data_IF_614392682514
#
_entry.id   IF_614392682514
#
_cell.length_a   1.000
_cell.length_b   1.000
_cell.length_c   1.000
_cell.angle_alpha   90.00
_cell.angle_beta   90.00
_cell.angle_gamma   90.00
#
_symmetry.space_group_name_H-M   'P 1'
#
loop_
_entity.id
_entity.type
_entity.pdbx_description
1 polymer ?
#
# COMPACT_ATOMS: atom_id res chain seq x y z
N UNK A 1 -5.15 2.08 -6.61
CA UNK A 1 -6.34 1.27 -5.77
C UNK A 1 -6.13 1.21 -4.25
N UNK A 2 -6.95 1.04 -3.51
CA UNK A 2 -8.40 0.79 -3.64
C UNK A 2 -9.02 2.12 -2.41
N UNK A 3 -8.48 3.05 -2.03
CA UNK A 3 -9.31 4.07 -1.13
C UNK A 3 -10.28 4.49 -1.41
N UNK A 4 -10.54 5.33 -3.42
CA UNK A 4 -12.27 4.81 -2.98
C UNK A 4 -13.70 4.37 -2.54
N UNK A 5 -12.89 3.02 -2.65
CA UNK A 5 -13.93 1.80 -2.13
C UNK A 5 -13.86 2.14 -0.37
N UNK A 6 -12.88 2.50 0.21
CA UNK A 6 -13.08 2.76 1.77
C UNK A 6 -13.72 4.00 2.15
N UNK A 7 -13.78 5.02 1.11
CA UNK A 7 -14.10 5.88 1.09
C UNK A 7 -15.71 5.84 1.44
N UNK A 8 -15.98 4.79 0.66
CA UNK A 8 -17.72 4.81 0.29
C UNK A 8 -18.68 3.95 1.83
N UNK A 9 -18.07 3.37 2.50
CA UNK A 9 -18.74 3.08 3.92
C UNK A 9 -18.50 3.85 4.75
N UNK A 10 -19.68 4.31 5.49
CA UNK A 10 -20.14 5.21 6.63
C UNK A 10 -19.41 4.58 7.56
N UNK A 11 -19.91 3.83 7.96
CA UNK A 11 -19.25 2.73 9.16
C UNK A 11 -17.67 2.72 9.47
N UNK A 12 -17.35 3.41 10.73
CA UNK A 12 -15.79 3.47 10.84
C UNK A 12 -14.90 1.87 11.02
N UNK A 13 -15.81 1.59 12.09
CA UNK A 13 -15.25 0.26 12.15
C UNK A 13 -14.82 -1.05 10.34
N UNK A 14 -15.61 -0.58 9.87
CA UNK A 14 -16.08 -1.26 8.40
C UNK A 14 -14.87 -1.17 7.52
N UNK A 15 -14.18 0.11 8.13
CA UNK A 15 -13.95 1.20 7.04
C UNK A 15 -12.45 0.35 7.63
N UNK A 16 -11.73 0.51 8.76
CA UNK A 16 -11.02 0.00 9.56
C UNK A 16 -10.38 -1.63 9.09
N UNK A 17 -11.92 -2.67 9.39
CA UNK A 17 -11.40 -4.10 8.78
C UNK A 17 -11.36 -4.40 7.41
N UNK A 18 -11.39 -3.15 6.21
CA UNK A 18 -11.05 -3.21 5.02
C UNK A 18 -9.99 -2.23 4.70
N UNK A 19 -9.53 -1.81 5.25
CA UNK A 19 -7.59 -0.85 5.67
C UNK A 19 -6.79 -2.28 5.54
N UNK A 20 -7.35 -3.26 7.00
CA UNK A 20 -6.75 -4.70 7.13
C UNK A 20 -6.11 -5.29 6.58
N UNK A 21 -8.19 -5.83 5.77
CA UNK A 21 -7.74 -6.63 4.77
C UNK A 21 -7.03 -6.06 3.39
N UNK A 22 -7.03 -4.58 3.09
CA UNK A 22 -5.69 -4.26 2.03
C UNK A 22 -4.34 -4.30 2.39
N UNK A 23 -4.12 -4.34 3.90
CA UNK A 23 -2.94 -4.11 4.57
C UNK A 23 -2.04 -5.62 4.79
N UNK A 24 -2.98 -6.61 4.22
CA UNK A 24 -2.53 -7.69 4.39
C UNK A 24 -0.92 -7.70 3.27
N UNK A 25 -0.80 -7.30 2.35
CA UNK A 25 0.39 -7.78 1.55
C UNK A 25 1.59 -6.40 2.04
N UNK A 26 1.79 -6.10 3.20
CA UNK A 26 2.44 -4.93 4.14
C UNK A 26 2.64 -6.40 5.18
N UNK A 27 2.59 -7.33 5.64
CA UNK A 27 2.21 -8.22 6.86
C UNK A 27 3.41 -9.33 6.23
N UNK A 28 4.11 -9.77 7.39
CA UNK A 28 5.21 -10.93 7.13
C UNK A 28 4.59 -12.12 6.66
N UNK A 29 5.18 -12.43 5.73
CA UNK A 29 3.95 -13.57 5.02
C UNK A 29 3.67 -15.08 5.75
N UNK A 30 4.26 -15.09 6.61
CA UNK A 30 3.75 -15.92 7.59
C UNK A 30 2.77 -16.32 8.15
N UNK A 31 2.54 -14.85 8.83
CA UNK A 31 1.46 -14.20 9.54
C UNK A 31 -0.51 -14.18 8.52
N UNK A 32 -0.05 -14.02 7.37
CA UNK A 32 -1.00 -13.27 6.16
C UNK A 32 -2.30 -14.50 6.98
N UNK A 33 -2.39 -15.68 6.57
CA UNK A 33 -3.40 -16.49 6.74
C UNK A 33 -4.10 -16.27 8.31
N UNK A 34 -3.45 -16.33 9.36
CA UNK A 34 -4.31 -15.79 11.15
C UNK A 34 -4.73 -14.45 10.90
N UNK A 35 -4.08 -13.28 10.23
CA UNK A 35 -4.37 -11.96 10.32
C UNK A 35 -5.92 -12.33 9.49
N UNK A 36 -6.16 -12.61 8.44
CA UNK A 36 -7.08 -12.48 7.35
C UNK A 36 -7.98 -13.56 8.01
N UNK A 37 -8.33 -14.53 8.86
CA UNK A 37 -9.07 -15.32 9.50
C UNK A 37 -9.48 -14.40 10.54
N UNK A 38 -8.70 -13.71 11.53
CA UNK A 38 -9.10 -12.33 12.25
C UNK A 38 -9.98 -11.07 12.00
N UNK A 39 -9.50 -10.83 10.65
CA UNK A 39 -9.89 -9.53 10.19
C UNK A 39 -11.58 -10.07 9.58
N UNK A 40 -11.26 -11.24 8.85
CA UNK A 40 -12.80 -12.03 8.16
C UNK A 40 -13.34 -12.00 9.58
N UNK A 41 -13.36 -12.56 10.43
CA UNK A 41 -14.50 -12.98 11.41
C UNK A 41 -14.93 -11.59 11.92
N UNK A 42 -13.90 -10.55 12.19
CA UNK A 42 -14.29 -9.43 12.41
C UNK A 42 -15.24 -8.41 11.70
N UNK A 43 -15.06 -8.35 10.69
CA UNK A 43 -15.81 -7.70 9.46
C UNK A 43 -17.09 -8.74 8.99
N UNK A 44 -17.19 -9.97 9.24
CA UNK A 44 -18.99 -10.73 9.13
C UNK A 44 -19.92 -10.54 10.63
N UNK A 45 -18.54 -10.19 11.57
CA UNK A 45 -19.75 -9.35 12.61
C UNK A 45 -20.62 -7.91 12.29
N UNK A 46 -19.65 -7.01 11.37
CA UNK A 46 -19.75 -5.57 11.13
C UNK A 46 -21.12 -5.27 9.95
N UNK A 47 -20.53 -6.40 8.87
CA UNK A 47 -21.31 -6.24 7.62
C UNK A 47 -22.35 -8.05 7.48
N UNK A 48 -22.82 -8.43 7.68
CA UNK A 48 -23.55 -9.66 6.60
C UNK A 48 -23.65 -9.90 5.48
N UNK A 49 -23.23 -8.93 4.85
CA UNK A 49 -23.14 -9.06 3.21
C UNK A 49 -21.70 -8.69 2.78
N UNK A 50 -20.73 -9.16 3.58
CA UNK A 50 -19.42 -8.84 3.17
C UNK A 50 -18.95 -10.38 2.66
N UNK A 51 -19.44 -11.48 2.87
CA UNK A 51 -19.15 -12.73 2.48
C UNK A 51 -18.94 -13.14 1.52
N UNK A 52 -19.56 -12.54 0.20
CA UNK A 52 -18.92 -12.62 -1.37
C UNK A 52 -17.59 -11.95 -1.29
N UNK A 53 -17.04 -11.03 -1.00
CA UNK A 53 -16.07 -10.61 -1.01
C UNK A 53 -15.11 -11.04 0.11
N UNK A 54 -15.26 -11.55 0.75
CA UNK A 54 -14.16 -12.38 1.49
C UNK A 54 -14.07 -13.77 0.99
N UNK A 55 -15.42 -14.69 0.39
CA UNK A 55 -14.90 -15.52 -0.42
C UNK A 55 -13.90 -15.58 -1.46
N UNK A 56 -14.74 -13.85 -2.35
CA UNK A 56 -13.63 -14.10 -3.62
C UNK A 56 -11.91 -13.82 -3.12
N UNK A 57 -12.01 -13.38 -1.98
CA UNK A 57 -10.23 -12.57 -1.86
C UNK A 57 -10.07 -13.91 -1.47
N UNK A 58 -10.39 -14.63 -0.07
CA UNK A 58 -9.81 -16.23 -0.16
C UNK A 58 -9.51 -16.89 -1.45
N UNK A 59 -10.30 -17.19 -2.29
CA UNK A 59 -10.36 -17.95 -3.34
C UNK A 59 -9.06 -17.51 -4.24
N UNK A 60 -9.19 -16.32 -4.34
CA UNK A 60 -8.06 -15.23 -5.45
C UNK A 60 -6.46 -15.25 -5.23
N UNK A 61 -6.77 -15.46 -3.65
CA UNK A 61 -5.42 -14.26 -3.40
C UNK A 61 -4.89 -15.34 -2.13
N UNK A 62 -5.56 -15.82 -1.70
CA UNK A 62 -4.92 -16.79 -0.21
C UNK A 62 -4.93 -18.36 -1.01
N UNK A 63 -5.79 -18.81 -1.63
CA UNK A 63 -5.73 -20.47 -1.58
C UNK A 63 -5.66 -20.39 -3.33
N UNK A 64 -5.84 -19.66 -3.93
CA UNK A 64 -6.06 -19.37 -5.11
C UNK A 64 -4.28 -19.39 -6.06
N UNK A 65 -3.97 -20.76 -6.75
CA UNK A 65 -3.02 -20.43 -7.90
C UNK A 65 -2.33 -19.79 -8.85
N UNK A 66 -3.66 -18.92 -8.70
CA UNK A 66 -2.87 -17.53 -9.79
C UNK A 66 -2.51 -16.12 -9.14
N UNK A 67 -2.65 -16.03 -8.14
CA UNK A 67 -2.13 -15.43 -7.22
C UNK A 67 -2.25 -15.57 -5.79
N UNK A 68 -1.01 -16.27 -5.15
CA UNK A 68 -0.64 -17.01 -3.62
C UNK A 68 0.06 -15.91 -3.32
N UNK A 69 -0.16 -15.89 -1.54
CA UNK A 69 0.88 -14.44 -1.12
C UNK A 69 1.98 -14.30 -1.35
N UNK A 70 2.89 -15.36 -2.09
CA UNK A 70 4.50 -14.57 -2.18
C UNK A 70 4.59 -13.84 -3.38
N UNK A 71 3.41 -14.33 -4.19
CA UNK A 71 3.60 -13.06 -5.26
C UNK A 71 2.95 -11.60 -5.73
N UNK A 72 2.14 -11.52 -4.20
CA UNK A 72 2.04 -10.46 -4.03
C UNK A 72 2.34 -9.48 -3.08
N UNK A 73 2.94 -10.35 -1.83
CA UNK A 73 3.40 -9.90 -0.98
C UNK A 73 4.41 -8.70 -0.60
N UNK A 74 4.92 -7.73 0.10
CA UNK A 74 5.12 -6.71 -0.31
C UNK A 74 6.27 -6.50 0.78
N UNK A 75 6.13 -7.14 1.63
CA UNK A 75 6.88 -6.59 3.32
C UNK A 75 8.18 -6.81 3.32
N UNK A 76 8.78 -7.79 2.65
CA UNK A 76 10.29 -7.42 2.44
C UNK A 76 10.71 -6.70 1.48
N UNK A 77 9.92 -6.13 0.74
CA UNK A 77 10.26 -4.70 -0.39
C UNK A 77 9.98 -3.72 -0.01
N UNK A 78 9.54 -3.66 1.31
CA UNK A 78 9.09 -1.92 1.85
C UNK A 78 10.81 -1.45 2.24
N UNK A 79 11.19 -0.42 1.18
CA UNK A 79 12.01 0.82 1.41
C UNK A 79 12.61 0.35 0.38
N UNK A 80 12.79 -0.68 -0.41
CA UNK A 80 13.48 -0.83 -1.85
C UNK A 80 12.94 -1.24 -2.83
N UNK A 81 11.57 -1.02 -2.96
CA UNK A 81 11.11 -0.76 -4.59
C UNK A 81 9.96 -0.03 -4.32
N UNK A 82 9.45 0.89 -5.83
CA UNK A 82 8.42 1.26 -5.42
C UNK A 82 6.97 0.76 -5.78
N UNK A 83 5.95 0.91 -5.00
CA UNK A 83 5.18 0.09 -4.99
C UNK A 83 4.29 -0.02 -6.22
N UNK A 84 3.88 -1.02 -6.87
CA UNK A 84 4.41 -1.11 -8.37
C UNK A 84 3.33 -0.44 -9.34
N UNK A 85 2.15 -0.26 -8.62
CA UNK A 85 0.63 -0.19 -9.24
C UNK A 85 0.99 0.95 -9.64
N UNK A 86 1.14 2.51 -8.73
CA UNK A 86 1.50 3.90 -9.34
C UNK A 86 1.68 3.86 -10.87
N UNK A 87 3.05 3.14 -11.16
CA UNK A 87 3.53 3.35 -12.78
C UNK A 87 2.28 2.98 -14.06
N UNK A 88 1.27 1.83 -13.36
CA UNK A 88 0.67 1.37 -14.74
C UNK A 88 -0.49 2.38 -14.23
N UNK A 89 -0.83 2.51 -13.31
CA UNK A 89 -2.27 4.07 -13.29
C UNK A 89 -1.74 4.87 -13.84
N UNK A 90 -0.31 5.21 -13.87
CA UNK A 90 0.04 6.50 -14.70
C UNK A 90 -0.17 6.35 -15.94
N UNK A 91 0.22 5.17 -16.74
CA UNK A 91 0.15 5.14 -17.95
C UNK A 91 -1.03 4.50 -18.48
N UNK A 92 -1.64 3.99 -17.93
CA UNK A 92 -3.45 3.72 -18.56
C UNK A 92 -3.74 4.93 -17.98
N UNK A 93 -3.65 6.12 -17.09
CA UNK A 93 -3.99 7.64 -16.93
C UNK A 93 -3.07 8.21 -18.19
N UNK A 94 -1.87 7.80 -18.54
CA UNK A 94 -1.58 8.80 -19.97
C UNK A 94 -1.93 8.36 -21.25
N UNK A 95 -2.32 7.40 -21.47
CA UNK A 95 -3.03 6.67 -22.92
C UNK A 95 -4.53 7.50 -22.94
N UNK A 96 -5.24 7.38 -21.50
CA UNK A 96 -6.89 7.81 -21.24
C UNK A 96 -6.85 9.26 -21.29
N UNK A 97 -5.63 10.17 -21.07
CA UNK A 97 -6.08 12.09 -21.06
C UNK A 97 -5.40 12.42 -22.64
N UNK A 98 -4.88 11.26 -23.34
CA UNK A 98 -3.80 11.33 -24.60
C UNK A 98 -5.14 10.54 -25.62
N UNK A 99 -6.44 10.25 -25.18
CA UNK A 99 -6.86 9.79 -26.52
C UNK A 99 -8.38 9.97 -26.62
N UNK A 100 -8.84 10.09 -27.68
CA UNK A 100 -10.46 10.08 -27.64
C UNK A 100 -11.33 9.13 -27.13
N UNK A 101 -12.50 9.38 -26.97
CA UNK A 101 -13.35 8.12 -26.70
C UNK A 101 -13.48 7.38 -28.32
N UNK A 102 -13.38 6.13 -28.03
CA UNK A 102 -13.43 5.09 -29.39
C UNK A 102 -12.38 5.83 -30.32
N UNK A 103 -10.48 5.63 -30.61
CA UNK A 103 -9.67 6.09 -30.91
C UNK A 103 -9.85 5.07 -32.80
N UNK A 104 -9.34 5.56 -33.26
CA UNK A 104 -9.21 5.03 -34.68
C UNK A 104 -7.60 4.24 -34.35
N UNK A 105 -7.87 3.08 -34.22
CA UNK A 105 -6.66 1.69 -34.14
C UNK A 105 -4.95 1.95 -34.82
N UNK A 106 -5.03 2.47 -35.66
CA UNK A 106 -3.48 3.64 -36.31
C UNK A 106 -3.63 4.71 -35.14
N UNK A 107 -4.51 5.03 -34.83
CA UNK A 107 -3.25 6.32 -33.84
C UNK A 107 -3.31 5.88 -32.79
N UNK A 108 -4.20 4.84 -31.85
CA UNK A 108 -4.24 4.18 -30.60
C UNK A 108 -2.67 3.66 -30.77
N UNK A 109 -2.34 2.60 -31.60
CA UNK A 109 -1.24 2.09 -32.07
C UNK A 109 0.21 2.88 -31.95
N UNK A 110 -0.28 4.26 -32.40
CA UNK A 110 1.24 5.06 -32.55
C UNK A 110 1.14 5.60 -31.27
N UNK A 111 0.10 6.26 -30.69
CA UNK A 111 -0.07 6.82 -29.42
C UNK A 111 0.72 5.47 -28.46
N UNK A 112 0.59 4.57 -28.57
CA UNK A 112 1.20 3.14 -27.72
C UNK A 112 2.69 3.28 -27.54
N UNK A 113 2.96 3.23 -28.85
CA UNK A 113 4.40 3.44 -29.43
C UNK A 113 5.26 4.46 -28.60
N UNK A 114 5.12 5.83 -28.33
CA UNK A 114 5.58 6.83 -27.92
C UNK A 114 5.22 6.79 -26.95
N UNK A 115 4.04 6.56 -26.09
CA UNK A 115 4.28 6.08 -24.60
C UNK A 115 5.33 5.18 -24.08
N UNK A 116 4.97 3.69 -24.82
CA UNK A 116 6.48 3.04 -24.50
C UNK A 116 7.51 3.09 -24.45
N UNK A 117 8.15 4.20 -25.63
CA UNK A 117 9.03 4.56 -25.45
C UNK A 117 9.90 5.35 -24.29
N UNK A 118 8.30 6.54 -24.10
CA UNK A 118 8.73 6.93 -22.83
C UNK A 118 9.15 6.25 -21.62
N UNK A 119 8.51 5.20 -21.03
CA UNK A 119 8.33 4.38 -20.38
C UNK A 119 9.52 3.66 -20.90
N UNK A 120 10.58 3.41 -21.68
CA UNK A 120 11.20 2.30 -21.70
C UNK A 120 12.66 4.08 -21.40
N UNK A 121 12.73 4.39 -21.45
CA UNK A 121 13.72 5.72 -21.27
C UNK A 121 13.46 5.74 -19.58
N UNK A 122 12.59 6.30 -19.12
CA UNK A 122 12.73 5.99 -17.81
C UNK A 122 12.68 5.01 -16.45
N UNK A 123 11.98 3.87 -17.08
CA UNK A 123 12.96 2.73 -16.38
C UNK A 123 14.61 2.41 -17.14
N UNK A 124 15.36 2.94 -17.96
CA UNK A 124 16.70 3.55 -18.16
C UNK A 124 17.59 3.83 -17.49
N UNK A 125 16.84 4.79 -17.07
CA UNK A 125 17.20 5.88 -16.07
C UNK A 125 17.03 5.29 -14.55
N UNK A 126 16.19 4.56 -14.41
CA UNK A 126 15.83 3.79 -12.61
C UNK A 126 17.10 2.67 -12.95
N UNK A 127 17.62 2.09 -13.47
CA UNK A 127 18.66 1.19 -13.76
C UNK A 127 19.78 1.92 -13.76
N UNK A 128 19.51 3.06 -14.13
CA UNK A 128 21.10 3.40 -14.32
C UNK A 128 21.31 4.64 -12.59
N UNK A 129 20.69 4.04 -11.47
CA UNK A 129 20.13 4.85 -10.44
C UNK A 129 19.64 6.25 -10.40
N UNK A 130 18.90 6.79 -11.44
CA UNK A 130 19.16 8.43 -12.10
C UNK A 130 17.87 8.17 -11.03
N UNK A 131 17.85 9.39 -10.10
CA UNK A 131 16.67 9.76 -8.90
C UNK A 131 15.67 10.39 -10.07
N UNK A 132 14.44 9.68 -9.71
CA UNK A 132 13.15 10.14 -10.57
C UNK A 132 12.77 12.07 -10.42
N UNK A 133 12.72 12.17 -11.49
CA UNK A 133 12.55 13.50 -11.84
C UNK A 133 11.56 14.19 -10.43
N UNK A 134 10.51 13.39 -10.26
CA UNK A 134 9.60 13.91 -9.64
C UNK A 134 9.50 14.19 -8.31
N UNK A 135 9.13 15.21 -7.63
CA UNK A 135 9.47 15.39 -6.19
C UNK A 135 8.28 14.36 -5.87
N UNK A 136 8.22 13.48 -4.81
CA UNK A 136 7.37 13.03 -4.23
C UNK A 136 6.39 13.85 -3.16
N UNK A 137 5.67 13.69 -2.78
CA UNK A 137 4.82 14.46 -1.53
C UNK A 137 4.97 14.06 -0.82
N UNK A 138 5.03 15.35 0.47
CA UNK A 138 5.92 15.00 1.64
C UNK A 138 4.94 13.93 2.14
N UNK A 139 3.46 13.98 2.42
CA UNK A 139 2.67 12.90 3.07
C UNK A 139 3.01 11.75 2.86
N UNK A 140 3.65 11.18 1.72
CA UNK A 140 3.69 9.87 0.75
C UNK A 140 4.85 9.36 1.91
N UNK A 141 6.40 10.74 1.28
CA UNK A 141 7.25 10.26 1.83
C UNK A 141 7.30 9.63 3.91
N UNK A 142 6.21 10.50 4.02
CA UNK A 142 6.24 10.45 5.96
C UNK A 142 5.55 9.03 5.67
N UNK A 143 4.09 8.64 4.96
CA UNK A 143 3.93 6.99 5.33
C UNK A 143 5.09 6.05 4.77
N UNK A 144 5.76 6.59 4.03
CA UNK A 144 6.70 5.25 3.77
C UNK A 144 7.96 5.07 4.60
N UNK A 145 8.35 6.62 5.03
CA UNK A 145 9.25 6.63 6.45
C UNK A 145 8.51 5.75 7.49
N UNK A 146 7.17 6.15 8.27
CA UNK A 146 6.85 5.49 9.11
C UNK A 146 6.59 3.92 9.09
N UNK A 147 6.62 2.96 7.61
CA UNK A 147 6.34 1.94 7.74
C UNK A 147 7.90 0.91 7.13
N UNK A 148 8.71 1.72 6.90
CA UNK A 148 10.26 1.49 6.90
C UNK A 148 10.40 1.26 8.41
N UNK A 149 11.14 2.25 9.50
CA UNK A 149 10.74 2.64 10.79
C UNK A 149 9.88 1.11 11.55
N UNK A 150 8.11 0.91 11.53
CA UNK A 150 7.90 -0.09 12.15
C UNK A 150 8.18 -1.62 11.22
N UNK A 151 8.70 -1.84 10.15
CA UNK A 151 8.97 -2.73 9.64
C UNK A 151 10.64 -3.49 10.55
N UNK A 152 11.35 -1.98 10.98
CA UNK A 152 12.64 -2.14 11.34
C UNK A 152 12.51 -2.73 12.82
N UNK A 153 11.57 -2.35 13.54
CA UNK A 153 11.14 -2.13 14.48
C UNK A 153 10.27 -3.77 15.30
N UNK A 154 10.06 -3.93 14.20
CA UNK A 154 9.32 -5.72 14.02
C UNK A 154 10.12 -6.29 13.81
N UNK A 155 10.91 -6.27 12.51
CA UNK A 155 12.37 -7.40 12.94
C UNK A 155 13.44 -7.24 13.99
N UNK A 156 13.41 -5.91 14.54
CA UNK A 156 14.67 -6.51 15.80
C UNK A 156 13.29 -6.64 17.19
N UNK A 157 12.29 -7.35 17.22
CA UNK A 157 11.21 -7.82 17.89
C UNK A 157 11.02 -6.60 19.36
N UNK A 158 10.96 -5.40 18.72
CA UNK A 158 11.32 -3.63 19.45
C UNK A 158 9.55 -3.76 19.67
N UNK A 159 8.69 -3.86 18.61
CA UNK A 159 7.06 -4.05 18.57
C UNK A 159 6.97 -5.69 18.09
N UNK A 160 5.69 -5.48 18.66
CA UNK A 160 4.70 -6.93 18.07
C UNK A 160 4.07 -6.72 17.14
N UNK A 161 2.90 -8.16 16.73
CA UNK A 161 2.59 -7.71 15.28
C UNK A 161 1.39 -7.29 15.31
N UNK A 162 1.03 -6.78 16.37
CA UNK A 162 -0.45 -5.74 16.66
C UNK A 162 -0.45 -4.53 16.55
N UNK A 163 1.08 -4.23 17.81
CA UNK A 163 1.54 -2.95 17.44
C UNK A 163 2.20 -2.56 15.87
N UNK A 164 2.02 -3.78 14.92
CA UNK A 164 2.51 -2.77 13.51
C UNK A 164 1.33 -2.90 12.73
N UNK A 165 0.26 -4.06 12.99
CA UNK A 165 -1.02 -3.05 12.79
C UNK A 165 -1.65 -1.71 12.97
N UNK A 166 -1.41 -1.73 14.14
CA UNK A 166 -2.23 -0.62 14.61
C UNK A 166 -1.67 1.10 13.63
N UNK A 167 -0.04 0.50 13.19
CA UNK A 167 0.57 1.70 12.96
C UNK A 167 -0.06 1.39 11.33
N UNK A 168 -0.34 0.71 10.76
CA UNK A 168 -0.98 0.41 8.97
C UNK A 168 -2.37 1.02 9.57
N UNK A 169 -3.22 0.78 10.52
CA UNK A 169 -4.50 1.48 10.42
C UNK A 169 -4.86 3.12 10.81
N UNK A 170 -3.66 3.80 11.21
CA UNK A 170 -3.39 5.16 11.35
C UNK A 170 -2.84 5.85 10.27
N UNK A 171 -2.09 4.58 9.42
CA UNK A 171 -2.05 5.22 8.20
C UNK A 171 -2.99 5.67 6.96
N UNK A 172 -3.65 4.55 7.12
CA UNK A 172 -5.35 3.78 6.56
C UNK A 172 -6.53 5.43 6.66
N UNK A 173 -6.39 5.88 7.64
CA UNK A 173 -7.18 6.00 8.17
C UNK A 173 -7.38 7.75 7.91
N UNK A 174 -5.97 8.41 7.72
CA UNK A 174 -6.01 9.31 7.23
C UNK A 174 -6.00 10.71 8.43
N UNK A 175 -6.08 9.82 9.78
CA UNK A 175 -6.21 10.60 11.36
C UNK A 175 -5.30 11.27 11.20
N UNK A 176 -4.69 12.19 10.63
CA UNK A 176 -3.78 13.50 11.36
C UNK A 176 -4.10 13.89 12.50
N UNK A 177 -5.06 13.68 13.11
CA UNK A 177 -5.24 14.24 14.79
C UNK A 177 -4.76 12.66 15.52
N UNK A 178 -4.54 11.51 15.11
CA UNK A 178 -3.75 10.70 15.93
C UNK A 178 -2.61 10.76 16.08
N UNK A 179 -1.93 11.35 15.07
CA UNK A 179 -0.23 11.86 15.02
C UNK A 179 0.00 12.29 16.38
N UNK A 180 -0.62 13.01 17.45
CA UNK A 180 0.08 13.38 18.59
C UNK A 180 0.04 12.31 19.16
N UNK A 181 -0.86 11.69 19.23
CA UNK A 181 -0.70 10.24 20.34
C UNK A 181 0.32 9.17 20.24
N UNK A 182 0.56 8.66 18.83
CA UNK A 182 1.38 7.98 18.64
C UNK A 182 3.08 8.61 18.87
N UNK A 183 3.49 9.83 18.30
CA UNK A 183 4.33 10.59 18.90
C UNK A 183 4.89 10.41 20.12
N UNK A 184 3.64 10.96 21.32
CA UNK A 184 4.10 10.73 22.41
C UNK A 184 4.28 8.96 22.98
N UNK A 185 3.95 8.42 22.63
CA UNK A 185 4.10 7.10 23.33
C UNK A 185 5.52 6.30 22.23
N UNK A 186 5.53 6.68 21.30
CA UNK A 186 7.20 6.46 21.05
C UNK A 186 8.37 7.21 21.64
N UNK A 187 7.93 8.91 21.65
CA UNK A 187 8.53 9.59 22.67
C UNK A 187 9.01 8.96 24.23
N UNK A 188 8.44 8.10 24.68
CA UNK A 188 7.90 7.99 25.81
C UNK A 188 9.32 6.74 26.01
N UNK A 189 9.23 6.05 25.40
CA UNK A 189 10.13 4.66 25.25
C UNK A 189 11.62 5.04 24.43
N UNK A 190 11.36 6.08 23.72
CA UNK A 190 12.49 6.58 23.12
C UNK A 190 13.16 7.74 23.03
N UNK A 191 13.85 7.80 24.28
CA UNK A 191 14.81 8.82 24.89
C UNK A 191 15.56 9.62 22.99
N UNK A 192 14.77 10.11 22.63
CA UNK A 192 15.22 11.19 21.48
C UNK A 192 16.69 11.70 21.40
N UNK A 193 17.81 10.52 21.75
CA UNK A 193 18.98 11.33 21.28
C UNK A 193 19.58 12.06 20.85
N UNK A 194 19.75 13.69 20.95
CA UNK A 194 19.87 14.79 19.99
C UNK A 194 21.28 13.90 18.94
N UNK A 195 21.01 14.11 17.98
CA UNK A 195 21.62 14.10 16.64
C UNK A 195 21.88 15.45 16.14
N UNK A 196 22.81 16.10 17.34
CA UNK A 196 23.36 17.03 16.56
C UNK A 196 23.96 17.43 15.35
N UNK A 197 23.88 17.36 14.02
CA UNK A 197 24.84 17.64 13.15
C UNK A 197 24.80 19.10 12.76
N UNK A 198 26.18 19.78 13.10
CA UNK A 198 26.62 20.77 13.05
C UNK A 198 26.21 21.65 11.68
#
# INVERSE_FOLDING_TARGET
MFLGFISSFQNTDAKRELANLFGLPLIPLQHIFTIYEEIAAKFLLIIADIQPLLQYFSRTYLYGTNFPPPRWNHFSSIGFTDRTNNALEGYHRSINARNAPHPNIWKYILLKRELDELTMISVSQLMKQKRSTKTQRKRYRYRDTCLIEAKELLNTQQIDLVEYQDVFELLHMDIYSITQKITMTMMSTTSCRKLTII
#
